data_IF_552483855680
#
_entry.id   IF_552483855680
#
_cell.length_a   1.000
_cell.length_b   1.000
_cell.length_c   1.000
_cell.angle_alpha   90.00
_cell.angle_beta   90.00
_cell.angle_gamma   90.00
#
_symmetry.space_group_name_H-M   'P 1'
#
loop_
_entity.id
_entity.type
_entity.pdbx_description
1 polymer ?
#
# COMPACT_ATOMS: atom_id res chain seq x y z
N UNK A 1 -30.41 43.88 32.24
CA UNK A 1 -30.85 43.14 31.85
C UNK A 1 -30.55 42.75 30.40
N UNK A 2 -30.17 41.62 30.37
CA UNK A 2 -29.73 40.92 28.68
C UNK A 2 -30.25 39.59 29.31
N UNK A 3 -31.08 38.73 28.32
CA UNK A 3 -31.53 37.37 28.58
C UNK A 3 -31.43 36.95 27.15
N UNK A 4 -30.45 35.46 27.52
CA UNK A 4 -29.59 34.73 26.76
C UNK A 4 -31.16 33.92 26.32
N UNK A 5 -30.85 33.68 24.98
CA UNK A 5 -31.97 32.80 24.30
C UNK A 5 -31.24 31.42 23.42
N UNK A 6 -30.57 30.24 24.53
CA UNK A 6 -30.07 29.33 24.36
C UNK A 6 -30.56 28.61 25.30
N UNK A 7 -32.17 28.22 25.76
CA UNK A 7 -32.15 27.25 26.67
C UNK A 7 -34.14 26.75 25.87
N UNK A 8 -34.06 25.93 25.16
CA UNK A 8 -34.70 25.44 24.39
C UNK A 8 -34.46 23.65 24.77
N UNK A 9 -35.59 23.37 25.26
CA UNK A 9 -35.34 21.67 25.87
C UNK A 9 -34.81 20.71 24.97
N UNK A 10 -33.82 19.87 25.19
CA UNK A 10 -33.75 18.64 25.01
C UNK A 10 -34.89 17.69 25.04
N UNK A 11 -35.73 17.47 24.05
CA UNK A 11 -36.81 16.73 23.34
C UNK A 11 -35.73 15.34 23.11
N UNK A 12 -36.34 14.81 23.82
CA UNK A 12 -35.85 13.19 23.12
C UNK A 12 -35.88 13.31 22.28
N UNK A 13 -35.30 13.53 21.01
CA UNK A 13 -35.94 12.47 19.76
C UNK A 13 -36.07 11.17 19.85
N UNK A 14 -37.32 10.60 19.42
CA UNK A 14 -37.19 9.15 19.33
C UNK A 14 -36.01 8.97 17.99
N UNK A 15 -35.93 7.34 18.55
CA UNK A 15 -34.31 6.69 17.70
C UNK A 15 -34.30 7.16 15.90
N UNK A 16 -32.98 8.07 16.66
CA UNK A 16 -32.75 8.68 15.06
C UNK A 16 -32.55 7.33 13.85
N UNK A 17 -32.98 7.28 12.91
CA UNK A 17 -33.05 5.89 12.29
C UNK A 17 -31.39 6.21 11.91
N UNK A 18 -30.91 5.13 11.86
CA UNK A 18 -29.41 4.55 11.97
C UNK A 18 -28.70 4.93 10.28
N UNK A 19 -29.06 5.13 9.40
CA UNK A 19 -28.69 5.90 7.99
C UNK A 19 -29.02 7.31 8.28
N UNK A 20 -29.85 8.18 8.90
CA UNK A 20 -29.37 9.63 9.34
C UNK A 20 -28.30 9.80 9.99
N UNK A 21 -27.63 9.11 10.95
CA UNK A 21 -26.62 9.43 11.66
C UNK A 21 -25.66 9.43 11.12
N UNK A 22 -25.30 8.62 10.31
CA UNK A 22 -24.09 8.56 9.14
C UNK A 22 -24.15 9.29 8.12
N UNK A 23 -25.67 9.82 7.45
CA UNK A 23 -25.39 10.70 6.47
C UNK A 23 -25.47 12.66 7.61
N UNK A 24 -25.36 12.84 8.24
CA UNK A 24 -24.95 13.94 8.82
C UNK A 24 -23.32 13.82 9.21
N UNK A 25 -22.46 12.61 9.58
CA UNK A 25 -21.83 11.93 9.96
C UNK A 25 -20.87 12.77 8.73
N UNK A 26 -21.14 12.24 7.61
CA UNK A 26 -20.65 12.18 6.25
C UNK A 26 -20.55 14.08 6.01
N UNK A 27 -21.63 14.77 6.21
CA UNK A 27 -21.79 16.01 5.88
C UNK A 27 -20.83 16.93 6.56
N UNK A 28 -20.78 16.27 8.17
CA UNK A 28 -20.05 16.85 8.83
C UNK A 28 -18.16 16.54 8.77
N UNK A 29 -17.64 15.62 8.11
CA UNK A 29 -16.78 15.38 7.18
C UNK A 29 -16.26 16.47 6.62
N UNK A 30 -17.32 17.10 5.76
CA UNK A 30 -16.40 18.74 5.30
C UNK A 30 -16.67 20.01 5.92
N UNK A 31 -17.01 20.25 7.01
CA UNK A 31 -16.72 20.74 8.15
C UNK A 31 -15.91 21.04 8.56
N UNK A 32 -15.92 20.04 9.82
CA UNK A 32 -14.77 20.01 10.56
C UNK A 32 -14.65 18.35 10.96
N UNK A 33 -13.96 17.31 10.87
CA UNK A 33 -13.21 16.09 10.85
C UNK A 33 -13.96 15.63 12.63
N UNK A 34 -13.18 16.64 13.59
CA UNK A 34 -12.49 16.42 14.68
C UNK A 34 -13.82 16.83 15.34
N UNK A 35 -14.88 16.78 15.04
CA UNK A 35 -16.13 16.68 15.68
C UNK A 35 -17.08 16.02 15.38
N UNK A 36 -16.62 14.95 14.56
CA UNK A 36 -17.20 13.91 14.11
C UNK A 36 -17.43 12.85 15.22
N UNK A 37 -16.18 12.33 15.70
CA UNK A 37 -16.00 11.18 16.57
C UNK A 37 -16.65 11.71 17.88
N UNK A 38 -17.03 12.63 18.59
CA UNK A 38 -17.64 13.73 19.62
C UNK A 38 -19.52 13.19 19.00
N UNK A 39 -19.76 13.18 17.96
CA UNK A 39 -20.92 13.04 17.24
C UNK A 39 -21.38 11.92 17.09
N UNK A 40 -20.30 10.86 16.65
CA UNK A 40 -21.22 9.52 16.56
C UNK A 40 -20.80 8.77 17.74
N UNK A 41 -20.20 8.84 19.21
CA UNK A 41 -20.39 8.71 20.27
C UNK A 41 -21.34 8.84 21.07
N UNK A 42 -22.03 10.29 20.45
CA UNK A 42 -23.43 10.79 21.01
C UNK A 42 -24.51 10.18 20.66
N UNK A 43 -24.45 9.66 19.36
CA UNK A 43 -25.97 9.49 18.23
C UNK A 43 -25.78 8.04 17.56
N UNK A 44 -24.45 7.57 17.77
CA UNK A 44 -23.74 6.01 16.96
C UNK A 44 -24.26 5.45 18.43
N UNK A 45 -25.21 4.31 18.05
CA UNK A 45 -24.68 3.22 18.97
C UNK A 45 -24.37 2.02 18.64
N UNK A 46 -24.08 0.82 19.19
CA UNK A 46 -22.80 -0.42 18.87
C UNK A 46 -23.54 -1.14 17.89
N UNK A 47 -25.27 -1.02 17.89
CA UNK A 47 -26.23 -1.92 17.19
C UNK A 47 -25.94 -1.65 15.60
N UNK A 48 -25.78 -0.22 15.39
CA UNK A 48 -25.24 0.64 14.38
C UNK A 48 -24.17 0.35 13.40
N UNK A 49 -23.43 -0.05 14.49
CA UNK A 49 -21.96 -0.54 13.74
C UNK A 49 -22.16 -1.51 13.14
N UNK A 50 -22.47 -2.79 14.21
CA UNK A 50 -22.79 -3.88 13.83
C UNK A 50 -23.54 -4.29 12.52
N UNK A 51 -24.43 -3.76 12.78
CA UNK A 51 -25.33 -3.68 11.55
C UNK A 51 -24.91 -3.48 10.31
N UNK A 52 -24.26 -2.41 10.85
CA UNK A 52 -23.55 -1.95 9.31
C UNK A 52 -22.35 -2.96 8.85
N UNK A 53 -21.35 -3.67 9.80
CA UNK A 53 -20.31 -4.42 9.73
C UNK A 53 -21.14 -5.96 9.08
N UNK A 54 -22.53 -5.85 9.19
CA UNK A 54 -23.15 -7.07 8.87
C UNK A 54 -23.41 -6.95 7.60
N UNK A 55 -23.41 -5.79 6.30
CA UNK A 55 -23.74 -5.61 5.08
C UNK A 55 -22.22 -6.19 4.58
N UNK A 56 -21.36 -6.17 5.17
CA UNK A 56 -19.58 -7.09 4.66
C UNK A 56 -19.74 -8.32 5.14
N UNK A 57 -20.92 -9.15 5.10
CA UNK A 57 -20.84 -10.14 5.24
C UNK A 57 -19.81 -10.75 4.22
N UNK A 58 -18.82 -11.77 4.46
CA UNK A 58 -18.24 -12.79 3.21
C UNK A 58 -18.83 -13.27 1.90
N UNK A 59 -20.21 -14.18 2.51
CA UNK A 59 -21.03 -14.16 2.00
C UNK A 59 -21.29 -13.93 0.72
N UNK A 60 -21.89 -12.64 0.95
CA UNK A 60 -22.52 -11.64 0.54
C UNK A 60 -21.28 -11.22 -1.35
N UNK A 61 -19.92 -11.73 -1.04
CA UNK A 61 -18.97 -11.24 -2.01
C UNK A 61 -19.23 -12.21 -3.74
N UNK A 62 -19.32 -11.38 -4.96
CA UNK A 62 -19.86 -11.93 -5.28
C UNK A 62 -18.76 -12.80 -6.06
N UNK A 63 -19.15 -13.82 -7.44
CA UNK A 63 -17.94 -14.51 -7.91
C UNK A 63 -16.67 -13.52 -8.72
N UNK A 64 -15.67 -13.98 -8.68
CA UNK A 64 -14.95 -12.92 -9.46
C UNK A 64 -14.57 -13.10 -10.86
N UNK A 65 -15.82 -13.88 -11.43
CA UNK A 65 -15.74 -14.38 -13.08
C UNK A 65 -17.11 -13.68 -13.88
N UNK A 66 -17.99 -12.91 -12.85
CA UNK A 66 -19.28 -12.72 -13.87
C UNK A 66 -19.45 -11.44 -14.09
N UNK A 67 -18.59 -11.90 -15.45
CA UNK A 67 -19.20 -10.89 -16.46
C UNK A 67 -20.53 -10.56 -16.81
N UNK A 68 -21.18 -9.27 -16.37
CA UNK A 68 -21.95 -8.55 -16.52
C UNK A 68 -22.85 -8.91 -15.13
N UNK A 69 -22.72 -8.06 -13.69
CA UNK A 69 -23.14 -8.23 -12.77
C UNK A 69 -24.53 -8.11 -13.15
N UNK A 70 -25.05 -9.20 -12.06
CA UNK A 70 -26.76 -8.99 -11.89
C UNK A 70 -26.91 -7.96 -11.11
N UNK A 71 -28.17 -7.33 -11.40
CA UNK A 71 -28.81 -5.65 -10.81
C UNK A 71 -28.81 -6.27 -9.17
N UNK A 72 -28.88 -7.90 -8.82
CA UNK A 72 -28.95 -8.27 -7.49
C UNK A 72 -27.22 -7.69 -6.92
N UNK A 73 -26.38 -8.35 -8.03
CA UNK A 73 -25.16 -8.22 -7.68
C UNK A 73 -24.71 -7.51 -7.50
N UNK A 74 -25.07 -5.87 -7.91
CA UNK A 74 -24.41 -4.80 -8.05
C UNK A 74 -24.97 -4.13 -7.18
N UNK A 75 -26.34 -4.34 -6.42
CA UNK A 75 -26.79 -4.03 -5.05
C UNK A 75 -26.01 -4.43 -4.09
N UNK A 76 -25.46 -5.49 -4.13
CA UNK A 76 -24.32 -5.61 -2.88
C UNK A 76 -22.85 -5.29 -2.92
N UNK A 77 -22.73 -4.96 -4.07
CA UNK A 77 -21.17 -4.26 -4.31
C UNK A 77 -21.27 -2.97 -4.01
N UNK A 78 -22.79 -1.85 -4.19
CA UNK A 78 -22.65 -1.10 -4.13
C UNK A 78 -23.07 -0.60 -2.46
N UNK A 79 -23.68 -1.66 -1.52
CA UNK A 79 -23.79 -1.62 -0.31
C UNK A 79 -22.54 -1.67 0.49
N UNK A 80 -22.21 -2.65 -0.16
CA UNK A 80 -20.98 -2.89 0.01
C UNK A 80 -19.80 -2.13 0.05
N UNK A 81 -19.43 -0.93 -0.68
CA UNK A 81 -19.35 -0.04 -1.10
C UNK A 81 -19.25 1.47 -0.56
N UNK A 82 -20.95 1.44 -0.18
CA UNK A 82 -21.19 2.79 0.72
C UNK A 82 -20.69 2.53 1.99
N UNK A 83 -20.71 1.20 3.20
CA UNK A 83 -20.74 0.82 4.37
C UNK A 83 -18.54 1.12 4.42
N UNK A 84 -18.28 0.48 3.42
CA UNK A 84 -16.48 1.54 3.40
C UNK A 84 -16.25 2.20 3.50
N UNK A 85 -17.07 3.10 2.86
CA UNK A 85 -17.06 4.39 3.10
C UNK A 85 -17.48 5.19 4.35
N UNK A 86 -18.45 5.07 5.08
CA UNK A 86 -18.97 5.08 6.48
C UNK A 86 -18.04 4.30 7.64
N UNK A 87 -17.20 3.38 7.12
CA UNK A 87 -16.57 2.79 7.75
C UNK A 87 -15.48 3.91 8.42
N UNK A 88 -15.02 4.27 6.43
CA UNK A 88 -13.73 5.69 6.47
C UNK A 88 -14.01 6.82 7.53
N UNK A 89 -15.21 7.32 7.39
CA UNK A 89 -15.91 8.40 7.93
C UNK A 89 -15.30 8.48 9.71
N UNK A 90 -15.73 7.05 10.28
CA UNK A 90 -15.84 6.11 11.31
C UNK A 90 -13.83 6.58 11.92
N UNK A 91 -13.41 5.81 10.97
CA UNK A 91 -11.73 5.50 11.34
C UNK A 91 -10.98 6.93 10.94
N UNK A 92 -11.57 8.28 10.27
CA UNK A 92 -11.08 8.93 9.98
C UNK A 92 -11.28 9.94 11.37
N UNK A 93 -12.52 9.96 11.65
CA UNK A 93 -12.97 11.03 12.66
C UNK A 93 -12.23 10.42 13.98
N UNK A 94 -11.85 9.04 14.22
CA UNK A 94 -10.79 8.47 15.52
C UNK A 94 -9.10 9.15 15.69
N UNK A 95 -8.92 9.60 14.52
CA UNK A 95 -7.37 10.00 14.26
C UNK A 95 -7.81 11.88 13.56
N UNK A 96 -8.98 11.87 13.79
CA UNK A 96 -8.59 13.77 14.08
C UNK A 96 -9.35 14.31 15.13
N UNK A 97 -9.78 13.39 16.34
CA UNK A 97 -10.80 13.40 17.63
C UNK A 97 -10.08 14.74 18.00
N UNK A 98 -10.60 15.64 18.96
CA UNK A 98 -9.67 16.63 19.52
C UNK A 98 -9.89 16.53 21.04
N UNK A 99 -10.66 15.46 21.53
CA UNK A 99 -10.87 14.50 23.01
C UNK A 99 -10.82 13.34 23.18
N UNK A 100 -8.91 12.64 22.60
CA UNK A 100 -9.54 11.06 22.15
C UNK A 100 -9.71 10.51 23.82
N UNK A 101 -8.79 10.94 24.50
CA UNK A 101 -9.10 10.47 26.07
C UNK A 101 -10.57 10.29 26.39
N UNK A 102 -11.43 11.09 25.75
CA UNK A 102 -12.69 11.33 26.63
C UNK A 102 -13.98 10.07 25.32
N UNK A 103 -12.99 10.11 24.35
CA UNK A 103 -14.03 8.79 23.54
C UNK A 103 -13.51 7.87 23.53
N UNK A 104 -12.13 7.48 24.30
CA UNK A 104 -11.65 6.05 24.42
C UNK A 104 -12.25 4.94 24.61
N UNK A 105 -13.97 4.56 25.45
CA UNK A 105 -14.26 3.62 25.86
C UNK A 105 -15.03 3.41 24.40
N UNK A 106 -15.62 4.54 23.36
CA UNK A 106 -16.28 4.08 22.60
C UNK A 106 -15.64 4.27 21.18
N UNK A 107 -14.59 4.33 20.84
CA UNK A 107 -13.79 4.13 20.25
C UNK A 107 -13.34 2.69 20.30
N UNK A 108 -12.85 1.66 21.54
CA UNK A 108 -12.54 0.89 22.16
C UNK A 108 -13.80 -0.45 22.11
N UNK A 109 -15.10 0.01 22.00
CA UNK A 109 -15.68 -0.48 21.83
C UNK A 109 -15.89 -0.82 19.87
N UNK A 110 -15.60 0.27 19.36
CA UNK A 110 -15.69 0.74 17.70
C UNK A 110 -14.71 -0.34 17.06
N UNK A 111 -13.75 -0.90 17.58
CA UNK A 111 -12.26 -1.29 17.28
C UNK A 111 -12.69 -2.63 17.94
N UNK A 112 -12.92 -3.19 18.89
CA UNK A 112 -13.53 -4.47 19.10
C UNK A 112 -14.34 -5.06 18.28
N UNK A 113 -15.34 -4.29 17.70
CA UNK A 113 -15.83 -4.91 16.86
C UNK A 113 -15.11 -5.44 15.32
N UNK A 114 -14.35 -3.93 15.00
CA UNK A 114 -13.91 -4.26 13.67
C UNK A 114 -12.77 -5.39 13.89
N UNK A 115 -12.25 -5.78 15.03
CA UNK A 115 -11.44 -7.06 15.16
C UNK A 115 -12.17 -8.41 14.60
N UNK A 116 -12.98 -8.23 15.43
CA UNK A 116 -14.45 -9.51 14.78
C UNK A 116 -14.91 -9.67 13.94
N UNK A 117 -14.60 -8.45 13.18
CA UNK A 117 -15.39 -8.59 11.55
C UNK A 117 -14.10 -8.02 10.17
N UNK A 118 -12.52 -8.16 11.39
CA UNK A 118 -11.52 -7.88 10.21
C UNK A 118 -11.40 -8.67 9.08
N UNK A 119 -11.61 -9.97 9.35
CA UNK A 119 -11.24 -11.21 8.10
C UNK A 119 -12.95 -10.31 6.83
N UNK A 120 -13.77 -10.29 7.29
CA UNK A 120 -14.94 -9.68 6.17
C UNK A 120 -14.29 -8.66 5.64
N UNK A 121 -14.22 -7.54 6.54
CA UNK A 121 -13.80 -6.37 5.65
C UNK A 121 -12.49 -6.35 4.74
N UNK A 122 -11.73 -6.97 5.33
CA UNK A 122 -10.27 -7.79 4.23
C UNK A 122 -10.68 -8.42 3.38
N UNK A 123 -11.77 -9.53 2.93
CA UNK A 123 -12.42 -9.96 2.10
C UNK A 123 -12.91 -9.08 1.07
N UNK A 124 -13.72 -8.28 1.85
CA UNK A 124 -13.81 -7.05 0.67
C UNK A 124 -13.17 -5.96 -0.12
N UNK A 125 -12.46 -5.53 0.54
CA UNK A 125 -10.59 -5.21 0.41
C UNK A 125 -10.40 -5.52 -0.86
N UNK A 126 -10.10 -7.01 -0.81
CA UNK A 126 -9.69 -8.15 -1.47
C UNK A 126 -10.30 -8.31 -2.99
N UNK A 127 -11.61 -8.03 -2.43
CA UNK A 127 -12.40 -8.11 -3.63
C UNK A 127 -12.59 -6.62 -4.83
N UNK A 128 -12.46 -5.72 -3.67
CA UNK A 128 -12.78 -4.69 -4.41
C UNK A 128 -11.73 -4.05 -5.03
N UNK A 129 -10.24 -4.52 -4.89
CA UNK A 129 -9.28 -3.92 -5.28
C UNK A 129 -9.19 -4.06 -7.46
N UNK A 130 -9.06 -5.57 -7.46
CA UNK A 130 -9.64 -5.85 -8.99
C UNK A 130 -11.07 -5.14 -9.57
N UNK A 131 -12.08 -5.20 -8.83
CA UNK A 131 -13.18 -5.22 -9.21
C UNK A 131 -13.37 -3.63 -9.54
N UNK A 132 -12.53 -2.50 -8.67
CA UNK A 132 -12.59 -1.02 -9.21
C UNK A 132 -11.39 -0.84 -10.60
N UNK A 133 -10.44 -1.50 -10.97
CA UNK A 133 -9.57 -1.36 -11.57
C UNK A 133 -10.31 -2.14 -13.24
N UNK A 134 -11.87 -2.81 -13.00
CA UNK A 134 -12.27 -2.95 -14.00
C UNK A 134 -13.83 -2.18 -14.64
N UNK A 135 -14.00 -1.62 -13.11
CA UNK A 135 -15.14 -0.60 -13.24
C UNK A 135 -15.03 0.84 -13.76
N UNK A 136 -16.09 1.51 -14.06
CA UNK A 136 -15.81 2.86 -14.60
C UNK A 136 -15.62 3.96 -13.49
N UNK A 137 -16.23 3.04 -12.06
CA UNK A 137 -16.07 3.88 -11.16
C UNK A 137 -14.63 4.01 -10.41
N UNK A 138 -13.66 3.48 -11.02
CA UNK A 138 -12.52 2.90 -10.41
C UNK A 138 -11.82 3.79 -9.44
N UNK A 139 -11.55 5.54 -9.38
CA UNK A 139 -11.30 5.98 -8.37
C UNK A 139 -11.45 6.05 -7.08
N UNK A 140 -13.10 5.66 -6.77
CA UNK A 140 -13.48 6.12 -5.79
C UNK A 140 -13.42 4.94 -4.79
N UNK A 141 -13.37 3.98 -5.15
CA UNK A 141 -14.06 2.83 -4.62
C UNK A 141 -12.25 1.84 -3.68
N UNK A 142 -11.07 2.42 -4.95
CA UNK A 142 -9.47 1.58 -4.34
C UNK A 142 -9.60 2.81 -3.51
N UNK A 143 -9.41 4.20 -4.16
CA UNK A 143 -9.29 5.08 -2.89
C UNK A 143 -10.02 5.03 -1.47
N UNK A 144 -11.11 4.40 -1.15
CA UNK A 144 -11.57 4.42 0.31
C UNK A 144 -11.17 2.96 0.56
N UNK A 145 -10.95 2.01 -0.53
CA UNK A 145 -10.00 0.93 0.59
C UNK A 145 -8.45 1.31 0.80
N UNK A 146 -7.91 2.37 0.24
CA UNK A 146 -6.25 2.47 0.39
C UNK A 146 -6.58 3.30 1.61
N UNK A 147 -7.79 4.36 2.03
CA UNK A 147 -7.69 5.14 2.92
C UNK A 147 -8.12 4.64 4.13
N UNK A 148 -9.17 3.62 4.37
CA UNK A 148 -9.40 2.60 5.41
C UNK A 148 -8.27 1.92 5.67
N UNK A 149 -7.42 1.26 5.11
CA UNK A 149 -6.36 0.84 5.42
C UNK A 149 -5.06 1.53 6.11
N UNK A 150 -5.03 3.11 5.21
CA UNK A 150 -4.34 3.78 6.28
C UNK A 150 -4.49 4.39 7.39
N UNK A 151 -6.10 4.25 7.45
CA UNK A 151 -6.35 4.65 9.08
C UNK A 151 -6.34 3.71 9.85
N UNK A 152 -6.55 2.23 9.44
CA UNK A 152 -6.11 1.30 10.66
C UNK A 152 -4.69 0.95 10.81
N UNK A 153 -3.38 1.94 10.22
CA UNK A 153 -2.21 1.56 10.05
C UNK A 153 -1.38 2.98 10.66
N UNK A 154 -2.46 4.11 11.38
CA UNK A 154 -2.37 5.00 11.43
C UNK A 154 -1.12 5.11 12.43
N UNK A 155 -0.39 6.05 13.34
CA UNK A 155 0.99 6.14 14.69
C UNK A 155 -0.48 6.04 15.76
N UNK A 156 -1.18 6.22 15.83
CA UNK A 156 -1.62 5.86 17.25
C UNK A 156 -1.94 4.25 17.52
N UNK A 157 -1.00 3.75 18.43
CA UNK A 157 -1.12 2.66 18.63
C UNK A 157 -2.05 1.84 19.55
N UNK A 158 -2.85 1.29 19.56
CA UNK A 158 -3.36 0.74 20.48
C UNK A 158 -3.57 -1.05 20.43
N UNK A 159 -4.09 -1.99 21.08
CA UNK A 159 -3.82 -3.44 21.56
C UNK A 159 -4.71 -3.78 20.16
N UNK A 160 -5.99 -3.54 19.56
CA UNK A 160 -6.66 -3.59 18.44
C UNK A 160 -6.02 -3.46 16.91
N UNK A 161 -5.89 -1.92 17.10
CA UNK A 161 -4.97 -1.50 15.74
C UNK A 161 -3.50 -2.74 15.40
N UNK A 162 -2.70 -3.50 16.70
CA UNK A 162 -2.12 -4.36 16.66
C UNK A 162 -2.07 -5.77 15.70
N UNK A 163 -3.64 -6.01 16.71
CA UNK A 163 -4.04 -7.36 15.58
C UNK A 163 -4.62 -7.64 14.74
N UNK A 164 -5.14 -5.77 14.06
CA UNK A 164 -5.38 -6.12 12.34
C UNK A 164 -4.58 -6.01 12.02
N UNK A 165 -3.84 -5.28 12.10
CA UNK A 165 -2.54 -4.74 10.97
C UNK A 165 -1.65 -5.98 11.39
N UNK A 166 -1.59 -7.06 12.45
CA UNK A 166 -0.35 -8.32 12.54
C UNK A 166 -1.37 -9.41 11.23
N UNK A 167 -2.47 -9.26 10.95
CA UNK A 167 -3.55 -10.43 10.24
C UNK A 167 -2.27 -10.34 9.06
N UNK A 168 -2.42 -11.82 8.81
CA UNK A 168 -2.78 -12.29 7.62
C UNK A 168 -3.10 -11.67 6.31
N UNK A 169 -4.08 -11.55 6.14
CA UNK A 169 -5.33 -11.37 5.89
C UNK A 169 -5.14 -9.35 5.04
N UNK A 170 -4.52 -8.35 6.18
CA UNK A 170 -3.96 -7.43 5.67
C UNK A 170 -3.09 -7.81 5.05
N UNK A 171 -1.96 -8.61 5.43
CA UNK A 171 -0.50 -8.60 4.76
C UNK A 171 -0.67 -9.05 3.42
N UNK A 172 -1.83 -9.73 2.79
CA UNK A 172 -2.32 -9.97 1.42
C UNK A 172 -2.90 -8.64 1.16
N UNK A 173 -3.63 -7.98 1.66
CA UNK A 173 -3.92 -6.46 1.08
C UNK A 173 -3.00 -5.95 0.74
N UNK A 174 -1.77 -5.31 1.21
CA UNK A 174 -0.66 -4.98 0.87
C UNK A 174 0.22 -5.14 -0.24
N UNK A 175 0.16 -6.66 -0.42
CA UNK A 175 0.91 -7.17 -1.53
C UNK A 175 -0.03 -7.15 -2.48
N UNK A 176 -1.74 -7.41 -2.38
CA UNK A 176 -2.15 -7.01 -3.45
C UNK A 176 -2.38 -5.51 -4.31
N UNK A 177 -2.80 -4.90 -3.20
CA UNK A 177 -2.12 -3.12 -4.07
C UNK A 177 -1.00 -2.81 -4.59
N UNK A 178 0.32 -3.60 -4.28
CA UNK A 178 1.23 -2.85 -4.33
C UNK A 178 1.38 -3.84 -6.07
N UNK A 179 0.78 -4.72 -6.13
CA UNK A 179 0.92 -5.11 -7.21
C UNK A 179 0.12 -4.89 -8.36
N UNK A 180 -0.70 -4.18 -8.03
CA UNK A 180 -2.30 -3.84 -8.85
C UNK A 180 -1.65 -3.32 -10.44
N UNK A 181 -1.97 -3.64 -11.56
CA UNK A 181 -1.76 -3.42 -12.57
C UNK A 181 -3.26 -3.23 -13.21
N UNK A 182 -3.22 -2.03 -14.45
CA UNK A 182 -4.31 -1.70 -14.92
C UNK A 182 -4.51 -2.49 -16.41
N UNK A 183 -5.34 -3.28 -16.28
CA UNK A 183 -5.78 -4.08 -17.14
C UNK A 183 -5.51 -3.73 -18.71
N UNK A 184 -5.69 -2.50 -18.62
CA UNK A 184 -5.80 -1.95 -20.54
C UNK A 184 -4.03 -1.61 -20.51
N UNK A 185 -3.67 -0.45 -19.92
CA UNK A 185 -2.36 0.20 -20.08
C UNK A 185 -0.85 -0.75 -19.36
N UNK A 186 -1.52 -2.11 -18.78
CA UNK A 186 -0.38 -2.69 -18.12
C UNK A 186 0.68 -1.75 -17.36
N UNK A 187 0.48 -0.77 -16.46
CA UNK A 187 1.47 -0.13 -15.72
C UNK A 187 0.35 0.06 -14.56
N UNK A 188 1.58 -0.15 -13.46
CA UNK A 188 1.08 0.10 -12.13
C UNK A 188 -0.23 1.22 -11.73
N UNK A 189 -1.24 0.66 -10.60
CA UNK A 189 -1.88 1.12 -10.16
C UNK A 189 -1.81 2.53 -9.72
N UNK A 190 -2.08 3.79 -9.73
CA UNK A 190 -1.72 5.03 -8.57
C UNK A 190 -3.12 5.52 -8.09
N UNK A 191 -2.98 5.54 -6.68
CA UNK A 191 -4.24 5.98 -5.85
C UNK A 191 -3.52 7.57 -5.83
N UNK A 192 -4.67 8.47 -5.89
CA UNK A 192 -3.63 9.75 -4.99
C UNK A 192 -4.87 10.68 -4.93
N UNK A 193 -4.71 11.25 -3.79
CA UNK A 193 -5.67 12.29 -2.94
C UNK A 193 -5.84 13.66 -3.43
N UNK A 194 -4.66 14.08 -3.88
CA UNK A 194 -4.80 15.36 -4.56
C UNK A 194 -3.51 15.14 -5.98
N UNK A 195 -3.70 16.33 -6.85
CA UNK A 195 -2.48 16.15 -7.55
C UNK A 195 -1.21 16.73 -6.83
N UNK A 196 -0.57 16.21 -6.84
CA UNK A 196 1.02 16.27 -6.28
C UNK A 196 1.19 15.71 -4.35
N UNK A 197 -0.03 14.98 -4.01
CA UNK A 197 0.42 14.25 -3.02
C UNK A 197 0.90 13.21 -2.64
N UNK A 198 1.84 12.84 -4.04
CA UNK A 198 2.30 11.24 -4.01
C UNK A 198 1.24 10.33 -4.28
N UNK A 199 1.84 9.04 -4.02
CA UNK A 199 0.88 7.42 -4.19
C UNK A 199 0.52 6.98 -2.92
N UNK A 200 -1.28 7.29 -2.47
CA UNK A 200 -1.52 6.60 -1.10
C UNK A 200 -1.18 5.14 -0.66
N UNK A 201 -0.84 4.45 -2.08
CA UNK A 201 -0.77 2.73 -1.96
C UNK A 201 0.85 2.23 -1.79
N UNK A 202 1.95 3.43 -2.30
CA UNK A 202 3.20 3.49 -1.82
C UNK A 202 3.53 3.90 -0.31
N UNK A 203 2.35 4.77 0.57
CA UNK A 203 2.34 5.67 1.21
C UNK A 203 2.17 3.86 2.39
N UNK A 204 0.84 3.19 2.38
CA UNK A 204 0.09 2.65 2.95
C UNK A 204 1.34 1.07 3.39
N UNK A 205 2.00 0.66 1.80
CA UNK A 205 2.65 -0.01 1.63
C UNK A 205 3.93 0.35 2.53
N UNK A 206 4.74 1.54 2.67
CA UNK A 206 5.77 2.26 3.81
C UNK A 206 5.27 1.45 5.17
N UNK A 207 4.14 2.71 5.60
CA UNK A 207 3.54 2.40 7.06
C UNK A 207 3.04 1.37 7.84
N UNK A 208 2.28 0.46 7.04
CA UNK A 208 2.56 -1.18 6.86
C UNK A 208 3.53 -1.89 7.19
N UNK A 209 4.82 -1.49 6.80
CA UNK A 209 6.34 -2.22 6.76
C UNK A 209 7.13 -1.87 8.02
N UNK A 210 6.89 -0.74 8.05
CA UNK A 210 7.55 0.23 9.09
C UNK A 210 6.73 0.14 10.46
N UNK A 211 5.39 0.01 10.96
CA UNK A 211 4.74 0.30 12.13
C UNK A 211 5.18 -0.90 13.22
N UNK A 212 5.63 -1.66 13.07
CA UNK A 212 5.95 -2.85 13.82
C UNK A 212 6.46 -4.01 13.05
N UNK A 213 7.35 -4.54 14.35
CA UNK A 213 7.99 -6.60 13.77
C UNK A 213 6.77 -6.87 13.00
N UNK A 214 5.55 -7.41 13.86
CA UNK A 214 4.88 -8.28 13.42
C UNK A 214 3.98 -8.15 12.17
N UNK A 215 4.12 -6.82 11.69
CA UNK A 215 3.35 -6.86 10.31
C UNK A 215 4.25 -6.97 9.39
N UNK A 216 5.82 -6.18 9.47
CA UNK A 216 6.86 -7.04 8.88
C UNK A 216 7.12 -8.47 8.46
N UNK A 217 6.85 -9.40 9.54
CA UNK A 217 6.94 -10.81 9.55
C UNK A 217 5.53 -10.91 9.10
N UNK A 218 4.57 -10.45 9.12
CA UNK A 218 3.27 -10.88 8.40
C UNK A 218 3.60 -10.86 6.84
N UNK A 219 4.03 -10.19 6.32
CA UNK A 219 4.23 -10.04 4.72
C UNK A 219 5.53 -10.65 4.85
N UNK A 220 6.41 -11.15 5.19
CA UNK A 220 7.39 -11.79 4.54
C UNK A 220 7.35 -13.08 5.20
N UNK A 221 6.27 -13.55 5.69
CA UNK A 221 5.52 -14.49 5.87
C UNK A 221 4.79 -15.40 4.56
N UNK A 222 4.16 -14.23 4.27
CA UNK A 222 2.81 -14.28 3.27
C UNK A 222 4.12 -14.48 1.55
N UNK A 223 5.17 -14.15 1.54
CA UNK A 223 6.00 -13.75 0.50
C UNK A 223 6.78 -15.37 0.77
N UNK A 224 6.84 -15.60 1.67
CA UNK A 224 7.83 -17.15 1.84
C UNK A 224 7.36 -17.92 1.28
N UNK A 225 5.74 -18.07 1.71
CA UNK A 225 4.99 -19.04 1.29
C UNK A 225 4.02 -18.66 -0.17
N UNK A 226 4.97 -17.87 -1.12
CA UNK A 226 3.61 -17.59 -2.30
C UNK A 226 5.06 -18.46 -3.35
N UNK A 227 4.20 -18.35 -4.21
CA UNK A 227 4.59 -19.46 -5.33
C UNK A 227 5.97 -18.48 -5.96
N UNK A 228 7.65 -19.15 -6.69
CA UNK A 228 8.24 -17.98 -7.14
C UNK A 228 7.78 -16.45 -8.45
N UNK A 229 6.39 -17.57 -9.19
CA UNK A 229 5.99 -16.58 -10.21
C UNK A 229 5.45 -15.05 -8.81
N UNK A 230 4.68 -15.09 -7.99
CA UNK A 230 3.71 -14.64 -7.30
C UNK A 230 5.44 -13.52 -6.79
N UNK A 231 6.34 -14.32 -5.61
CA UNK A 231 7.35 -13.11 -5.28
C UNK A 231 8.07 -12.48 -6.74
N UNK A 232 8.52 -12.86 -7.45
CA UNK A 232 9.07 -12.10 -8.87
C UNK A 232 7.60 -10.98 -9.33
N UNK A 233 6.51 -11.13 -9.51
CA UNK A 233 5.69 -10.12 -9.51
C UNK A 233 5.64 -8.96 -8.61
N UNK A 234 5.72 -9.24 -7.71
CA UNK A 234 5.92 -8.21 -6.28
C UNK A 234 7.34 -7.12 -6.70
N UNK A 235 8.53 -7.63 -6.93
CA UNK A 235 9.85 -7.08 -7.44
C UNK A 235 9.66 -6.62 -9.00
N UNK A 236 8.57 -7.16 -9.46
CA UNK A 236 8.67 -6.68 -11.08
C UNK A 236 7.67 -5.17 -10.87
N UNK A 237 6.63 -5.17 -9.64
CA UNK A 237 5.60 -4.15 -9.81
C UNK A 237 6.34 -2.77 -8.86
N UNK A 238 7.29 -3.52 -7.76
CA UNK A 238 8.14 -2.36 -7.27
C UNK A 238 9.02 -2.08 -7.96
N UNK A 239 9.32 -2.39 -8.68
CA UNK A 239 10.78 -1.89 -9.59
C UNK A 239 10.02 -0.71 -10.62
N UNK A 240 8.86 -1.16 -11.21
CA UNK A 240 7.90 -0.68 -12.21
C UNK A 240 7.02 0.51 -11.93
N UNK A 241 6.89 0.78 -10.28
CA UNK A 241 6.38 1.54 -9.37
C UNK A 241 7.39 2.44 -9.58
N UNK A 242 8.66 2.30 -9.31
CA UNK A 242 9.93 3.19 -9.02
C UNK A 242 9.90 3.91 -10.59
N UNK A 243 9.74 2.94 -11.73
CA UNK A 243 10.38 3.03 -13.17
C UNK A 243 9.14 4.41 -13.57
N UNK A 244 7.58 4.34 -13.34
CA UNK A 244 6.67 5.27 -13.63
C UNK A 244 6.49 6.44 -12.73
N UNK A 245 6.94 6.84 -11.27
CA UNK A 245 7.15 7.86 -10.90
C UNK A 245 8.52 8.51 -11.70
N UNK A 246 9.94 8.10 -12.32
CA UNK A 246 10.86 8.82 -12.83
C UNK A 246 10.04 9.47 -13.94
N UNK A 247 9.13 8.63 -15.10
CA UNK A 247 8.86 9.33 -16.04
C UNK A 247 7.85 10.49 -16.02
N UNK A 248 7.24 10.59 -14.61
CA UNK A 248 6.05 11.55 -14.27
C UNK A 248 6.73 13.08 -13.60
N UNK A 249 8.42 13.08 -14.00
CA UNK A 249 8.61 14.32 -13.17
C UNK A 249 8.60 15.28 -14.37
N UNK A 250 7.68 15.77 -14.49
CA UNK A 250 7.38 17.60 -15.56
C UNK A 250 7.48 18.76 -14.91
N UNK A 251 7.91 18.78 -13.24
CA UNK A 251 7.70 19.89 -12.72
C UNK A 251 8.89 19.62 -11.18
N UNK A 252 8.60 20.39 -10.86
CA UNK A 252 9.17 21.03 -8.90
C UNK A 252 7.82 19.80 -8.06
N UNK A 253 6.72 20.16 -7.88
CA UNK A 253 5.73 19.56 -7.40
C UNK A 253 5.84 17.78 -7.99
N UNK A 254 5.82 17.05 -9.20
CA UNK A 254 5.76 16.21 -9.14
C UNK A 254 7.15 15.37 -8.82
N UNK A 255 8.53 15.92 -8.97
CA UNK A 255 9.41 15.53 -8.52
C UNK A 255 9.22 15.62 -7.01
N UNK A 256 8.75 16.15 -5.89
CA UNK A 256 8.81 16.05 -4.56
C UNK A 256 7.79 14.76 -4.41
N UNK A 257 6.46 14.41 -4.97
CA UNK A 257 5.60 13.86 -5.28
C UNK A 257 6.41 12.14 -5.70
N UNK A 258 6.93 12.08 -6.33
CA UNK A 258 7.44 11.18 -7.15
C UNK A 258 9.05 10.31 -6.44
N UNK A 259 9.81 11.35 -5.69
CA UNK A 259 10.35 10.81 -4.76
C UNK A 259 10.02 10.76 -3.40
N UNK A 260 9.09 11.07 -3.16
CA UNK A 260 8.25 10.95 -2.15
C UNK A 260 8.31 9.17 -2.35
N UNK A 261 7.34 8.91 -3.07
CA UNK A 261 6.65 7.65 -3.57
C UNK A 261 8.02 6.48 -3.28
N UNK A 262 8.83 7.41 -4.00
CA UNK A 262 10.23 6.15 -4.05
C UNK A 262 10.61 5.68 -2.87
N UNK A 263 10.88 7.03 -2.39
CA UNK A 263 11.35 6.53 -0.66
C UNK A 263 10.52 5.87 -0.12
N UNK A 264 8.83 5.89 0.16
CA UNK A 264 7.79 4.94 0.72
C UNK A 264 8.20 3.51 0.23
N UNK A 265 8.45 3.37 -1.41
CA UNK A 265 8.86 1.74 -1.80
C UNK A 265 10.43 1.20 -1.30
N UNK A 266 10.76 2.04 -1.16
CA UNK A 266 12.66 1.26 -0.73
C UNK A 266 12.37 1.22 0.25
N UNK A 267 11.66 2.02 1.43
CA UNK A 267 11.84 2.16 3.02
C UNK A 267 10.98 0.96 3.47
N UNK A 268 9.98 0.25 2.52
CA UNK A 268 9.23 -0.48 2.90
C UNK A 268 9.84 -2.29 2.65
N UNK A 269 10.91 -1.92 1.64
CA UNK A 269 11.75 -3.12 1.17
C UNK A 269 13.01 -3.63 2.15
N UNK A 270 13.58 -2.58 2.63
CA UNK A 270 15.10 -2.66 3.39
C UNK A 270 15.17 -3.66 4.31
N UNK A 271 13.83 -3.78 4.76
CA UNK A 271 13.60 -4.76 6.57
C UNK A 271 13.36 -6.45 5.89
N UNK A 272 13.52 -6.83 4.43
CA UNK A 272 13.26 -8.04 4.57
C UNK A 272 14.69 -9.06 4.78
N UNK A 273 13.89 -10.10 4.82
CA UNK A 273 15.35 -10.81 5.53
C UNK A 273 15.91 -11.69 4.41
N UNK A 274 17.93 -11.78 4.26
CA UNK A 274 18.43 -12.08 3.25
C UNK A 274 18.01 -13.28 2.50
N UNK A 275 17.24 -14.40 3.01
CA UNK A 275 16.68 -15.39 2.41
C UNK A 275 15.67 -14.86 1.48
N UNK A 276 14.97 -14.25 1.66
CA UNK A 276 14.37 -13.66 0.85
C UNK A 276 13.97 -12.50 -0.09
N UNK A 277 15.13 -12.34 0.20
CA UNK A 277 16.22 -10.75 -0.77
C UNK A 277 16.69 -11.82 -1.93
N UNK A 278 17.34 -12.68 -1.74
CA UNK A 278 18.00 -14.09 -2.50
C UNK A 278 17.12 -14.46 -3.47
N UNK A 279 15.65 -15.07 -3.42
CA UNK A 279 14.45 -15.46 -3.74
C UNK A 279 14.03 -14.56 -4.62
N UNK A 280 13.85 -13.12 -4.53
CA UNK A 280 13.36 -11.83 -4.88
C UNK A 280 14.30 -11.23 -6.38
N UNK A 281 15.38 -11.67 -6.27
CA UNK A 281 16.42 -11.32 -7.40
C UNK A 281 16.63 -9.56 -6.93
N UNK A 282 17.32 -9.46 -5.66
CA UNK A 282 17.57 -8.61 -5.05
C UNK A 282 19.02 -7.60 -5.75
N UNK A 283 19.35 -8.29 -6.85
CA UNK A 283 21.08 -7.65 -7.79
C UNK A 283 19.91 -6.80 -8.91
N UNK A 284 18.70 -7.70 -9.44
CA UNK A 284 17.98 -6.68 -10.50
C UNK A 284 17.24 -5.38 -9.74
N UNK A 285 16.21 -5.88 -8.64
CA UNK A 285 15.85 -4.21 -7.61
C UNK A 285 16.67 -3.54 -7.36
N UNK A 286 17.76 -3.55 -7.13
CA UNK A 286 18.86 -2.87 -6.19
C UNK A 286 19.52 -2.13 -7.79
N UNK A 287 20.22 -3.06 -8.75
CA UNK A 287 20.61 -2.03 -9.96
C UNK A 287 19.55 -0.87 -10.60
N UNK A 288 17.94 -1.62 -10.59
CA UNK A 288 16.96 -1.03 -11.11
C UNK A 288 16.60 0.43 -10.56
N UNK A 289 16.86 0.23 -8.86
CA UNK A 289 16.34 0.88 -8.01
C UNK A 289 17.02 2.40 -7.88
N UNK A 290 18.63 2.07 -7.50
CA UNK A 290 20.06 2.78 -8.00
C UNK A 290 19.69 3.62 -9.06
N UNK A 291 19.41 3.26 -9.82
CA UNK A 291 19.30 3.90 -11.40
C UNK A 291 17.85 4.95 -11.26
N UNK A 292 17.31 4.49 -10.97
CA UNK A 292 16.00 5.52 -10.76
C UNK A 292 16.29 6.59 -9.35
N UNK A 293 16.80 6.20 -8.60
CA UNK A 293 17.45 7.21 -7.60
C UNK A 293 18.46 8.26 -8.07
N UNK A 294 19.30 7.45 -8.74
CA UNK A 294 20.04 8.82 -9.82
C UNK A 294 19.31 9.72 -10.74
N UNK A 295 18.61 9.46 -11.59
CA UNK A 295 17.45 10.22 -12.48
C UNK A 295 17.07 11.15 -11.31
N UNK A 296 16.59 10.67 -10.31
CA UNK A 296 15.72 11.49 -9.26
C UNK A 296 16.68 12.79 -8.93
N UNK A 297 18.40 12.60 -8.32
CA UNK A 297 19.17 13.41 -7.93
C UNK A 297 19.39 14.07 -8.78
N UNK A 298 19.29 13.52 -10.35
CA UNK A 298 19.70 14.50 -11.89
C UNK A 298 18.77 15.63 -11.47
N UNK A 299 17.63 15.09 -11.98
CA UNK A 299 16.15 15.93 -12.37
C UNK A 299 16.28 17.06 -10.96
N UNK A 300 16.12 16.65 -10.24
CA UNK A 300 16.24 17.46 -8.61
C UNK A 300 17.52 18.59 -8.75
N UNK A 301 18.77 17.94 -9.33
CA UNK A 301 19.69 19.19 -9.38
C UNK A 301 19.63 20.18 -9.96
N UNK A 302 19.19 19.78 -11.41
CA UNK A 302 18.86 21.23 -12.46
C UNK A 302 17.53 22.10 -12.19
N UNK A 303 16.75 22.08 -10.35
CA UNK A 303 16.38 22.93 -10.06
C UNK A 303 16.83 23.13 -9.00
N UNK A 304 18.34 23.50 -8.80
CA UNK A 304 18.95 24.27 -8.19
C UNK A 304 18.32 24.70 -6.39
N UNK A 305 17.76 23.29 -5.88
CA UNK A 305 17.18 23.82 -4.61
C UNK A 305 17.49 22.58 -3.56
N UNK A 306 18.96 22.85 -3.07
CA UNK A 306 19.85 22.06 -1.80
C UNK A 306 18.55 22.00 -0.69
N UNK A 307 17.47 22.31 -0.47
CA UNK A 307 17.02 22.56 1.18
C UNK A 307 15.50 22.09 1.07
N UNK A 308 15.09 21.48 -0.10
CA UNK A 308 14.28 20.92 -0.24
C UNK A 308 14.03 19.74 0.18
N UNK A 309 12.54 19.01 0.69
CA UNK A 309 12.13 17.90 1.42
C UNK A 309 12.46 16.91 0.03
N UNK A 310 12.77 16.79 -1.11
CA UNK A 310 13.41 16.43 -2.33
C UNK A 310 14.71 15.38 -2.37
N UNK A 311 15.54 15.99 -1.40
CA UNK A 311 17.06 15.75 -1.14
C UNK A 311 16.82 15.00 0.36
N UNK A 312 15.82 15.09 1.00
CA UNK A 312 15.68 14.10 2.04
C UNK A 312 15.42 12.94 1.34
N UNK A 313 14.15 12.50 1.04
CA UNK A 313 13.70 11.67 0.34
C UNK A 313 14.75 10.79 -0.81
N UNK A 314 15.49 11.90 -1.26
CA UNK A 314 16.90 10.54 -1.97
C UNK A 314 17.47 10.49 -1.27
N UNK A 315 18.07 11.43 -0.10
CA UNK A 315 19.06 10.84 0.67
C UNK A 315 19.07 9.51 1.81
N UNK A 316 17.29 9.65 2.03
CA UNK A 316 17.02 8.45 2.91
C UNK A 316 16.73 6.98 2.06
N UNK A 317 16.18 7.52 0.86
CA UNK A 317 15.92 6.40 -0.41
C UNK A 317 17.44 5.74 -0.22
N UNK A 318 18.71 6.42 -0.38
CA UNK A 318 20.37 6.12 -0.75
C UNK A 318 20.42 5.82 0.47
N UNK A 319 20.54 5.38 1.33
CA UNK A 319 20.69 4.86 3.08
C UNK A 319 19.83 3.60 2.92
N UNK A 320 18.50 3.77 2.33
CA UNK A 320 18.03 2.57 2.83
C UNK A 320 18.11 1.42 1.57
N UNK A 321 19.09 1.65 0.33
CA UNK A 321 19.36 0.97 -0.86
C UNK A 321 21.40 0.33 -0.14
N UNK A 322 21.61 1.76 0.64
CA UNK A 322 22.66 0.89 1.27
C UNK A 322 22.39 0.21 2.23
N UNK A 323 21.82 0.05 3.17
CA UNK A 323 21.38 -0.73 4.28
C UNK A 323 21.22 -2.21 3.35
N UNK A 324 20.39 -2.15 2.77
CA UNK A 324 20.18 -3.37 1.74
C UNK A 324 21.38 -4.02 1.20
N UNK A 325 22.30 -2.94 0.69
CA UNK A 325 23.32 -3.84 -0.35
C UNK A 325 24.23 -4.46 1.21
N UNK A 326 24.55 -3.69 2.20
CA UNK A 326 25.14 -3.78 3.19
C UNK A 326 24.85 -5.17 3.81
N UNK A 327 23.76 -5.83 4.12
CA UNK A 327 22.76 -6.79 4.78
C UNK A 327 23.58 -7.78 3.79
N UNK A 328 23.43 -8.09 2.53
CA UNK A 328 24.05 -8.67 1.12
C UNK A 328 25.19 -9.33 1.54
N UNK A 329 26.44 -8.05 1.52
CA UNK A 329 27.81 -8.56 2.25
C UNK A 329 28.16 -8.94 3.12
N UNK A 330 27.57 -8.58 4.07
CA UNK A 330 27.69 -9.27 5.77
C UNK A 330 27.34 -10.89 5.87
N UNK A 331 26.32 -11.20 4.84
CA UNK A 331 26.13 -12.31 5.10
C UNK A 331 26.07 -13.22 3.49
N UNK A 332 27.21 -13.11 3.00
CA UNK A 332 27.15 -13.33 1.75
C UNK A 332 29.08 -13.15 1.60
N UNK A 333 30.09 -13.58 2.45
CA UNK A 333 31.08 -13.47 2.07
C UNK A 333 32.44 -14.79 1.50
N UNK A 334 31.45 -15.63 1.54
CA UNK A 334 31.61 -16.99 0.73
C UNK A 334 31.97 -17.12 -0.58
N UNK A 335 30.80 -16.75 -0.96
CA UNK A 335 30.16 -16.90 -2.63
C UNK A 335 31.69 -15.51 -3.60
N UNK A 336 31.96 -14.76 -3.05
CA UNK A 336 32.79 -13.74 -3.69
C UNK A 336 34.51 -14.26 -4.03
N UNK A 337 34.68 -15.35 -2.42
CA UNK A 337 36.52 -15.75 -2.87
C UNK A 337 36.04 -17.19 -3.98
N UNK A 338 35.48 -17.82 -4.33
CA UNK A 338 34.98 -18.62 -4.49
C UNK A 338 35.03 -18.49 -6.80
N UNK A 339 34.62 -17.63 -6.68
CA UNK A 339 34.25 -17.34 -8.47
C UNK A 339 35.91 -16.26 -8.53
N UNK A 340 36.59 -15.85 -7.71
CA UNK A 340 38.16 -15.06 -8.42
C UNK A 340 39.02 -16.56 -8.68
N UNK A 341 38.91 -17.85 -7.99
CA UNK A 341 40.05 -19.09 -8.15
C UNK A 341 39.70 -19.60 -9.86
N UNK A 342 38.48 -19.89 -10.55
CA UNK A 342 37.89 -20.60 -11.22
C UNK A 342 38.11 -19.43 -12.55
N UNK A 343 38.53 -18.22 -12.58
CA UNK A 343 39.37 -17.49 -13.45
C UNK A 343 40.54 -17.17 -13.90
N UNK A 344 41.51 -17.87 -13.12
CA UNK A 344 43.27 -17.77 -12.94
C UNK A 344 43.71 -19.13 -14.00
N UNK A 345 43.05 -20.00 -14.20
CA UNK A 345 42.99 -21.30 -14.96
C UNK A 345 42.90 -21.58 -16.69
N UNK A 346 42.99 -21.09 -17.76
CA UNK A 346 43.68 -21.36 -18.68
C UNK A 346 44.29 -20.70 -19.47
N UNK A 347 45.55 -20.56 -19.46
CA UNK A 347 46.31 -19.80 -20.92
C UNK A 347 46.78 -20.96 -21.43
N UNK A 348 46.16 -21.50 -22.66
CA UNK A 348 47.02 -22.43 -23.66
C UNK A 348 47.51 -21.37 -24.29
N UNK A 349 49.51 -21.36 -24.62
CA UNK A 349 50.00 -20.89 -25.53
C UNK A 349 50.53 -21.82 -26.49
N UNK A 350 50.65 -21.15 -27.72
CA UNK A 350 50.80 -21.33 -29.20
C UNK A 350 50.59 -22.60 -29.66
N UNK A 351 50.73 -23.36 -30.31
CA UNK A 351 51.41 -24.63 -30.87
C UNK A 351 51.05 -24.02 -32.39
N UNK A 352 52.63 -23.76 -33.08
CA UNK A 352 52.76 -23.64 -34.38
C UNK A 352 52.49 -24.96 -35.44
N UNK A 353 51.91 -24.12 -36.57
CA UNK A 353 51.39 -25.18 -38.07
C UNK A 353 52.01 -26.17 -37.99
N UNK A 354 51.41 -27.22 -39.57
CA UNK A 354 52.51 -27.81 -40.58
C UNK A 354 50.63 -28.00 -41.19
N UNK A 355 50.67 -27.48 -42.70
CA UNK A 355 49.69 -27.90 -43.78
C UNK A 355 49.82 -28.96 -44.15
N UNK A 356 48.70 -29.84 -44.66
CA UNK A 356 48.65 -30.18 -46.27
C UNK A 356 47.50 -30.12 -46.58
N UNK A 357 47.94 -29.74 -47.85
CA UNK A 357 46.68 -29.63 -49.08
C UNK A 357 46.23 -30.53 -49.54
N UNK A 358 44.75 -31.32 -49.51
CA UNK A 358 44.26 -31.45 -51.04
C UNK A 358 42.82 -31.75 -50.50
N UNK A 359 41.67 -31.22 -51.54
CA UNK A 359 41.84 -31.16 -52.94
C UNK A 359 41.10 -32.31 -53.29
N UNK A 360 39.57 -31.56 -53.87
CA UNK A 360 38.50 -32.91 -54.62
C UNK A 360 37.42 -31.69 -55.11
N UNK A 361 37.48 -31.58 -56.45
CA UNK A 361 36.50 -30.78 -57.08
C UNK A 361 35.15 -31.91 -57.81
N UNK A 362 33.94 -30.56 -57.91
CA UNK A 362 33.02 -31.07 -59.21
C UNK A 362 32.13 -32.26 -58.41
N UNK A 363 30.70 -32.13 -58.53
CA UNK A 363 30.04 -31.23 -59.95
C UNK A 363 28.41 -31.92 -59.68
N UNK A 364 27.91 -30.86 -59.89
CA UNK A 364 26.62 -30.65 -60.20
C UNK A 364 25.26 -30.32 -59.44
#
# INVERSE_FOLDING_TARGET
MHRNPLRHGVRRNGPVRDWEVMKVARAMVHEDTSQVAEYLSKNMGLDVLHSMLGNLDASLIPPANTEGHSPATRRHVDIASSTMTDLLVILGSFNDAANPLTLKPFMDDCWTLLVERRDEVARWILYFIPYSVASSSVGNILHVCVEVMMMMNSEHRGFYKEEIISAASTARIIIHLICLTHPRTQKVVTCRQAPFRGCSITEVWRLYLTVNASSHLSVVEQLTMASPATRRQVITALVDSARERTSQMCDRRAIRAASRCFFNLVSGTWVFPYPLWRTLNSRTFMAHCSKYLLAFAKEAGEYQDHESDIWLYISQSAEMLAMTAAVRVVKNPIEGHCRERDSASSIPLPREGTAVRSGASGSE
#
